data_IF_404280088262
#
_entry.id   IF_404280088262
#
_cell.length_a   1.000
_cell.length_b   1.000
_cell.length_c   1.000
_cell.angle_alpha   90.00
_cell.angle_beta   90.00
_cell.angle_gamma   90.00
#
_symmetry.space_group_name_H-M   'P 1'
#
loop_
_entity.id
_entity.type
_entity.pdbx_description
1 polymer ?
#
# COMPACT_ATOMS: atom_id res chain seq x y z
N UNK A 1 8.83 16.27 0.64
CA UNK A 1 8.15 15.43 0.93
C UNK A 1 9.13 14.11 1.50
N UNK A 2 8.46 13.81 2.55
CA UNK A 2 8.90 13.09 3.59
C UNK A 2 8.29 10.91 2.99
N UNK A 3 9.55 10.82 3.36
CA UNK A 3 10.15 9.10 2.82
C UNK A 3 9.65 8.35 4.05
N UNK A 4 8.72 7.88 3.90
CA UNK A 4 7.89 6.72 5.29
C UNK A 4 8.72 5.53 5.26
N UNK A 5 9.52 5.34 5.97
CA UNK A 5 10.39 3.77 5.43
C UNK A 5 9.68 2.54 6.18
N UNK A 6 9.79 1.63 5.66
CA UNK A 6 9.50 0.39 6.25
C UNK A 6 10.02 0.16 8.19
N UNK A 7 10.45 0.48 8.30
CA UNK A 7 10.91 0.38 9.68
C UNK A 7 10.16 1.23 10.47
N UNK A 8 9.50 2.91 9.79
CA UNK A 8 8.76 3.59 10.84
C UNK A 8 7.16 2.72 11.22
N UNK A 9 6.98 2.16 9.47
CA UNK A 9 5.82 1.18 9.25
C UNK A 9 6.01 0.61 10.55
N UNK A 10 7.20 -0.29 10.52
CA UNK A 10 6.67 -1.32 11.93
C UNK A 10 6.80 -0.78 12.98
N UNK A 11 7.30 0.16 13.25
CA UNK A 11 6.80 0.64 14.77
C UNK A 11 5.26 1.31 15.41
N UNK A 12 5.04 1.89 13.89
CA UNK A 12 3.77 3.05 13.98
C UNK A 12 2.72 1.37 13.80
N UNK A 13 2.69 0.00 13.39
CA UNK A 13 2.08 -0.98 13.85
C UNK A 13 2.29 -1.74 15.12
N UNK A 14 3.53 -1.64 15.26
CA UNK A 14 3.68 -2.53 16.74
C UNK A 14 2.98 -1.87 17.98
N UNK A 15 3.08 -0.22 17.99
CA UNK A 15 2.65 0.27 18.79
C UNK A 15 0.80 0.26 19.11
N UNK A 16 0.39 0.35 17.67
CA UNK A 16 -1.12 0.39 17.19
C UNK A 16 -1.44 -1.12 17.63
N UNK A 17 -0.60 -2.17 17.62
CA UNK A 17 -1.75 -3.55 17.68
C UNK A 17 -0.86 -4.13 19.08
N UNK A 18 0.16 -3.50 19.96
CA UNK A 18 0.61 -4.24 21.06
C UNK A 18 1.78 -5.35 20.61
N UNK A 19 1.90 -5.93 19.09
CA UNK A 19 2.61 -6.70 19.20
C UNK A 19 4.45 -6.32 19.10
N UNK A 20 5.07 -7.24 19.43
CA UNK A 20 6.30 -6.88 19.29
C UNK A 20 7.17 -6.66 17.57
N UNK A 21 7.80 -5.57 17.77
CA UNK A 21 8.32 -4.84 15.89
C UNK A 21 8.65 -6.28 15.39
N UNK A 22 9.36 -7.28 16.54
CA UNK A 22 10.42 -8.55 15.10
C UNK A 22 9.13 -9.40 14.75
N UNK A 23 7.90 -9.28 15.46
CA UNK A 23 6.87 -9.64 15.11
C UNK A 23 5.86 -9.40 13.74
N UNK A 24 5.64 -7.79 14.12
CA UNK A 24 5.48 -7.60 13.06
C UNK A 24 6.22 -7.59 11.73
N UNK A 25 7.82 -7.61 12.03
CA UNK A 25 8.50 -7.35 10.75
C UNK A 25 7.98 -8.80 9.81
N UNK A 26 8.38 -9.99 10.26
CA UNK A 26 8.11 -11.37 10.28
C UNK A 26 6.52 -11.42 9.40
N UNK A 27 5.43 -10.52 10.00
CA UNK A 27 4.06 -10.60 9.88
C UNK A 27 4.59 -10.27 7.85
N UNK A 28 4.72 -8.66 7.92
CA UNK A 28 5.01 -7.56 6.57
C UNK A 28 5.68 -8.56 5.87
N UNK A 29 7.12 -9.23 6.06
CA UNK A 29 8.02 -9.94 5.31
C UNK A 29 7.19 -10.69 4.44
N UNK A 30 6.43 -11.96 5.37
CA UNK A 30 5.79 -12.82 4.86
C UNK A 30 4.78 -12.45 3.54
N UNK A 31 4.01 -11.14 4.05
CA UNK A 31 2.89 -10.77 3.54
C UNK A 31 3.64 -9.97 2.36
N UNK A 32 4.99 -9.51 1.85
CA UNK A 32 5.39 -8.99 0.72
C UNK A 32 5.36 -10.45 0.19
N UNK A 33 6.37 -11.67 0.52
CA UNK A 33 6.41 -12.85 -0.03
C UNK A 33 4.96 -13.49 -1.20
N UNK A 34 3.99 -13.46 -0.14
CA UNK A 34 2.78 -13.81 -0.96
C UNK A 34 2.25 -12.95 -1.80
N UNK A 35 2.32 -11.20 -1.88
CA UNK A 35 1.87 -10.54 -2.83
C UNK A 35 2.83 -10.77 -3.84
N UNK A 36 4.11 -10.87 -4.07
CA UNK A 36 5.13 -10.89 -4.75
C UNK A 36 4.60 -12.27 -5.85
N UNK A 37 4.36 -12.94 -4.79
CA UNK A 37 4.61 -14.90 -6.11
C UNK A 37 3.17 -14.45 -6.91
N UNK A 38 1.87 -13.62 -6.19
CA UNK A 38 0.60 -13.70 -6.61
C UNK A 38 0.49 -12.81 -8.25
N UNK A 39 1.33 -11.69 -7.90
CA UNK A 39 1.76 -10.72 -8.78
C UNK A 39 2.35 -11.31 -10.00
N UNK A 40 3.15 -12.35 -9.41
CA UNK A 40 4.12 -13.35 -10.60
C UNK A 40 3.59 -14.17 -11.39
N UNK A 41 2.28 -14.69 -10.63
CA UNK A 41 1.59 -15.88 -11.12
C UNK A 41 0.50 -15.37 -12.29
N UNK A 42 0.43 -13.86 -12.19
CA UNK A 42 -0.60 -12.93 -13.21
C UNK A 42 -1.93 -12.89 -12.39
N UNK A 43 -1.78 -12.74 -10.99
CA UNK A 43 -3.06 -12.35 -10.63
C UNK A 43 -3.41 -11.05 -9.97
N UNK A 44 -4.52 -10.96 -9.98
CA UNK A 44 -5.19 -9.35 -9.28
C UNK A 44 -4.63 -9.40 -7.76
N UNK A 45 -3.64 -8.55 -7.49
CA UNK A 45 -3.38 -8.96 -5.97
C UNK A 45 -4.34 -7.23 -5.06
N UNK A 46 -5.43 -7.78 -3.98
CA UNK A 46 -5.77 -6.76 -3.20
C UNK A 46 -4.77 -6.17 -2.29
N UNK A 47 -4.35 -5.60 -2.33
CA UNK A 47 -3.62 -4.37 -0.50
C UNK A 47 -4.58 -4.26 0.21
N UNK A 48 -5.50 -5.05 0.73
CA UNK A 48 -6.59 -4.60 1.78
C UNK A 48 -7.53 -4.16 1.25
N UNK A 49 -7.74 -2.43 1.82
CA UNK A 49 -8.95 -1.64 1.21
C UNK A 49 -7.97 -0.62 0.90
N UNK A 50 -6.68 -0.89 0.39
CA UNK A 50 -5.98 0.40 -0.24
C UNK A 50 -6.18 0.58 -1.38
N UNK A 51 -5.59 -0.76 -2.72
CA UNK A 51 -5.10 -0.68 -3.44
C UNK A 51 -5.54 -2.53 -3.85
N UNK A 52 -4.85 -1.97 -5.26
CA UNK A 52 -4.46 -3.38 -5.79
C UNK A 52 -3.23 -3.14 -6.50
N UNK A 53 -2.33 -4.43 -6.98
CA UNK A 53 -1.11 -4.86 -7.71
C UNK A 53 -1.73 -5.64 -8.80
N UNK A 54 -1.29 -5.39 -10.01
CA UNK A 54 -1.51 -5.97 -11.15
C UNK A 54 -0.09 -5.91 -12.24
N UNK A 55 -0.25 -6.86 -12.54
CA UNK A 55 1.18 -7.30 -14.14
C UNK A 55 0.29 -6.84 -15.15
N UNK A 56 1.18 -5.53 -15.45
CA UNK A 56 0.63 -5.48 -16.96
C UNK A 56 1.45 -5.89 -18.19
N UNK A 57 1.07 -6.76 -19.31
CA UNK A 57 2.19 -7.31 -20.35
C UNK A 57 2.46 -5.92 -21.37
N UNK A 58 3.55 -5.86 -21.91
CA UNK A 58 3.74 -4.37 -22.45
C UNK A 58 4.44 -5.67 -24.18
N UNK A 59 4.39 -4.57 -24.98
CA UNK A 59 5.38 -5.20 -26.28
C UNK A 59 6.84 -5.32 -25.72
N UNK A 60 7.23 -4.28 -25.05
CA UNK A 60 8.94 -4.33 -24.47
C UNK A 60 9.06 -4.61 -23.07
N UNK A 61 8.37 -5.55 -22.60
CA UNK A 61 8.26 -6.01 -21.01
C UNK A 61 6.99 -6.29 -20.62
N UNK A 62 7.17 -6.16 -19.01
CA UNK A 62 6.44 -6.25 -18.48
C UNK A 62 5.94 -5.09 -16.93
N UNK A 63 5.12 -4.23 -17.02
CA UNK A 63 5.07 -3.37 -15.97
C UNK A 63 3.79 -3.63 -14.73
N UNK A 64 4.25 -2.77 -13.61
CA UNK A 64 3.36 -3.23 -12.37
C UNK A 64 2.40 -2.18 -12.49
N UNK A 65 1.30 -2.42 -12.43
CA UNK A 65 0.44 -1.45 -12.43
C UNK A 65 -0.49 -1.21 -10.64
N UNK A 66 -0.32 -0.06 -10.35
CA UNK A 66 -0.83 -0.33 -9.11
C UNK A 66 -2.04 0.78 -8.90
N UNK A 67 -3.57 0.04 -8.62
CA UNK A 67 -4.67 1.37 -8.63
C UNK A 67 -5.28 1.12 -7.38
N UNK A 68 -5.78 2.05 -6.94
CA UNK A 68 -6.79 2.71 -5.35
C UNK A 68 -7.83 1.79 -5.43
N UNK A 69 -8.50 1.87 -4.70
CA UNK A 69 -9.76 1.11 -4.27
C UNK A 69 -10.30 2.34 -4.30
N UNK A 70 -11.92 1.94 -4.64
CA UNK A 70 -12.74 2.96 -4.71
C UNK A 70 -12.96 3.78 -3.71
N UNK A 71 -12.53 2.95 -2.36
CA UNK A 71 -12.67 3.25 -1.23
C UNK A 71 -11.71 3.90 -0.66
N UNK A 72 -10.24 3.94 -1.20
CA UNK A 72 -9.27 4.73 -1.14
C UNK A 72 -9.18 5.76 -1.90
N UNK A 73 -9.57 5.45 -2.88
CA UNK A 73 -10.13 6.81 -4.08
C UNK A 73 -10.43 8.13 -3.41
N UNK A 74 -11.51 7.55 -2.71
CA UNK A 74 -12.97 8.59 -1.76
C UNK A 74 -12.26 9.10 -0.26
N UNK A 75 -11.50 8.06 0.00
CA UNK A 75 -10.19 9.11 0.94
C UNK A 75 -9.24 10.41 0.64
N UNK A 76 -8.40 10.00 -0.78
CA UNK A 76 -8.02 10.59 -1.02
C UNK A 76 -8.29 11.67 -1.07
N UNK A 77 -9.69 11.94 -2.11
CA UNK A 77 -9.99 12.91 -2.87
C UNK A 77 -10.39 13.92 -1.62
N UNK A 78 -11.10 13.43 -0.49
CA UNK A 78 -11.69 13.71 0.68
C UNK A 78 -10.50 14.75 1.54
N UNK A 79 -9.25 13.98 1.72
CA UNK A 79 -8.15 14.77 2.14
C UNK A 79 -7.59 15.87 1.23
N UNK A 80 -7.78 16.01 0.07
CA UNK A 80 -7.55 16.81 -1.06
C UNK A 80 -8.32 17.48 -0.59
N UNK A 81 -9.47 17.55 -0.77
CA UNK A 81 -10.33 19.11 -0.63
C UNK A 81 -10.35 19.31 0.60
N UNK A 82 -10.18 18.45 1.66
CA UNK A 82 -10.25 19.13 3.34
C UNK A 82 -8.48 20.38 3.26
N UNK A 83 -7.72 19.45 2.76
CA UNK A 83 -6.34 20.08 2.41
C UNK A 83 -6.37 21.69 1.89
N UNK A 84 -7.02 21.60 0.43
CA UNK A 84 -7.59 22.71 -0.81
C UNK A 84 -8.40 23.82 0.26
N UNK A 85 -9.08 23.29 1.04
CA UNK A 85 -10.60 24.12 1.91
C UNK A 85 -9.37 24.96 2.46
N UNK A 86 -8.49 24.58 3.33
CA UNK A 86 -7.28 25.26 4.35
C UNK A 86 -6.84 26.03 3.90
N UNK A 87 -5.77 25.92 2.44
CA UNK A 87 -5.21 26.50 1.85
C UNK A 87 -6.05 28.12 1.25
N UNK A 88 -7.26 27.64 0.61
CA UNK A 88 -8.12 28.80 0.31
C UNK A 88 -8.84 29.99 1.10
N UNK A 89 -9.11 29.03 2.12
CA UNK A 89 -8.79 29.84 3.60
C UNK A 89 -7.99 31.11 4.51
#
# INVERSE_FOLDING_TARGET
MQLLSREKLIQDVSKDTGLDPNVVATILQSYDKHIQKGVLNGEIVYLGMLGKLRLKKLANGSKIRISATPYFRKEIQNATVCKHKKEGS
#
